data_IF_479474864746
#
_entry.id   IF_479474864746
#
_cell.length_a   1.000
_cell.length_b   1.000
_cell.length_c   1.000
_cell.angle_alpha   90.00
_cell.angle_beta   90.00
_cell.angle_gamma   90.00
#
_symmetry.space_group_name_H-M   'P 1'
#
loop_
_entity.id
_entity.type
_entity.pdbx_description
1 polymer ?
#
# COMPACT_ATOMS: atom_id res chain seq x y z
N UNK A 1 18.96 -9.80 0.80
CA UNK A 1 18.73 -11.51 1.49
C UNK A 1 17.50 -11.47 1.38
N UNK A 2 16.45 -9.85 1.93
CA UNK A 2 14.98 -10.39 1.88
C UNK A 2 14.40 -10.43 0.65
N UNK A 3 14.62 -9.62 -0.57
CA UNK A 3 13.78 -10.19 -1.80
C UNK A 3 13.94 -11.48 -2.40
N UNK A 4 15.12 -12.20 -2.09
CA UNK A 4 15.33 -13.64 -2.23
C UNK A 4 14.00 -14.57 -1.55
N UNK A 5 13.75 -14.16 -0.32
CA UNK A 5 12.76 -14.63 0.52
C UNK A 5 11.48 -14.86 0.36
N UNK A 6 11.05 -13.16 -0.33
CA UNK A 6 9.69 -12.98 -0.69
C UNK A 6 9.38 -14.01 -2.15
N UNK A 7 10.47 -14.32 -3.26
CA UNK A 7 10.31 -14.89 -4.34
C UNK A 7 10.23 -16.44 -3.60
N UNK A 8 10.69 -17.12 -2.81
CA UNK A 8 10.88 -18.32 -2.42
C UNK A 8 9.39 -18.93 -1.70
N UNK A 9 9.07 -17.89 -0.94
CA UNK A 9 7.80 -18.24 -0.16
C UNK A 9 5.92 -17.69 -1.15
N UNK A 10 6.17 -17.08 -2.08
CA UNK A 10 5.44 -17.40 -3.39
C UNK A 10 5.86 -18.27 -4.67
N UNK A 11 7.36 -18.52 -4.97
CA UNK A 11 7.30 -19.92 -5.84
C UNK A 11 7.23 -20.85 -6.07
N UNK A 12 6.89 -21.38 -4.42
CA UNK A 12 6.66 -23.13 -4.66
C UNK A 12 4.96 -23.40 -4.79
N UNK A 13 4.03 -22.23 -4.77
CA UNK A 13 2.73 -23.45 -4.78
C UNK A 13 1.70 -22.28 -5.40
N UNK A 14 2.49 -22.04 -6.94
CA UNK A 14 1.58 -21.26 -8.01
C UNK A 14 2.08 -22.32 -9.36
N UNK A 15 1.60 -23.32 -10.10
CA UNK A 15 2.09 -23.51 -11.43
C UNK A 15 2.71 -22.98 -12.39
N UNK A 16 1.66 -22.03 -12.71
CA UNK A 16 1.33 -21.13 -13.61
C UNK A 16 1.27 -19.89 -13.68
N UNK A 17 1.08 -18.81 -12.53
CA UNK A 17 1.23 -17.56 -12.67
C UNK A 17 2.24 -16.70 -12.06
N UNK A 18 3.32 -16.55 -12.85
CA UNK A 18 4.55 -15.99 -12.34
C UNK A 18 3.94 -14.22 -12.11
N UNK A 19 3.30 -14.47 -11.32
CA UNK A 19 2.26 -13.18 -10.44
C UNK A 19 3.78 -12.03 -10.09
N UNK A 20 4.83 -11.41 -10.48
CA UNK A 20 5.71 -10.42 -10.19
C UNK A 20 5.06 -9.47 -9.64
N UNK A 21 5.13 -8.98 -8.89
CA UNK A 21 4.78 -6.84 -8.47
C UNK A 21 5.27 -6.30 -9.04
N UNK A 22 3.89 -5.46 -9.50
CA UNK A 22 4.19 -4.40 -10.05
C UNK A 22 5.32 -3.06 -9.62
N UNK A 23 5.35 -3.37 -8.44
CA UNK A 23 5.80 -2.28 -7.56
C UNK A 23 6.26 -2.68 -6.42
N UNK A 24 7.40 -2.44 -5.43
CA UNK A 24 7.67 -2.74 -3.80
C UNK A 24 8.13 -1.70 -3.81
N UNK A 25 7.57 -1.13 -2.11
CA UNK A 25 7.57 0.33 -1.78
C UNK A 25 7.53 -0.19 0.10
N UNK A 26 9.12 1.00 0.48
CA UNK A 26 9.22 0.76 1.38
C UNK A 26 8.74 1.70 2.20
N UNK A 27 8.47 1.63 3.65
CA UNK A 27 8.09 3.05 4.39
C UNK A 27 8.15 2.32 5.95
N UNK A 28 8.33 3.35 7.08
CA UNK A 28 8.58 2.79 8.25
C UNK A 28 7.01 3.37 9.19
N UNK A 29 7.41 2.54 10.53
CA UNK A 29 6.07 2.68 11.57
C UNK A 29 6.27 3.95 12.69
N UNK A 30 5.65 3.89 13.12
CA UNK A 30 5.52 5.31 14.21
C UNK A 30 5.03 4.83 15.09
N UNK A 31 5.27 5.75 16.21
CA UNK A 31 4.26 5.57 17.52
C UNK A 31 2.95 6.39 17.74
N UNK A 32 3.29 6.85 16.32
CA UNK A 32 1.43 7.43 16.48
C UNK A 32 0.20 6.90 15.73
N UNK A 33 0.94 5.77 15.18
CA UNK A 33 -0.28 5.00 14.07
C UNK A 33 -1.57 4.69 14.83
N UNK A 34 -2.55 4.74 14.49
CA UNK A 34 -3.49 4.66 15.47
C UNK A 34 -4.19 3.59 13.95
N UNK A 35 -4.41 4.11 12.94
CA UNK A 35 -4.58 3.22 11.75
C UNK A 35 -6.38 3.21 12.24
N UNK A 36 -7.30 4.30 12.37
CA UNK A 36 -8.50 4.12 12.83
C UNK A 36 -9.74 4.43 11.68
N UNK A 37 -9.20 4.95 10.73
CA UNK A 37 -9.81 5.96 9.89
C UNK A 37 -10.76 5.19 8.72
N UNK A 38 -11.97 5.09 8.73
CA UNK A 38 -12.92 4.26 8.07
C UNK A 38 -13.16 4.02 6.90
N UNK A 39 -12.61 4.76 5.79
CA UNK A 39 -11.97 5.19 4.49
C UNK A 39 -11.53 4.74 4.00
N UNK A 40 -10.17 5.33 4.56
CA UNK A 40 -8.57 5.53 3.55
C UNK A 40 -7.94 4.86 4.52
N UNK A 41 -6.38 4.07 3.85
CA UNK A 41 -5.25 4.33 4.74
C UNK A 41 -4.02 4.88 3.34
N UNK A 42 -3.36 5.78 4.61
CA UNK A 42 -2.56 6.97 3.29
C UNK A 42 -0.78 6.11 4.05
N UNK A 43 0.01 6.30 2.79
CA UNK A 43 1.78 6.19 3.17
C UNK A 43 2.09 7.41 2.73
N UNK A 44 3.07 7.83 3.73
CA UNK A 44 3.71 9.23 3.18
C UNK A 44 4.85 9.22 2.53
N UNK A 45 5.77 9.64 2.39
CA UNK A 45 7.39 10.31 2.51
C UNK A 45 7.74 11.24 3.50
N UNK A 46 6.57 11.79 4.26
CA UNK A 46 7.17 12.88 5.35
C UNK A 46 7.53 11.51 6.47
N UNK A 47 8.63 12.23 7.28
CA UNK A 47 9.43 11.65 8.69
C UNK A 47 8.77 11.74 9.96
N UNK A 48 7.39 12.20 9.46
CA UNK A 48 6.77 12.33 11.06
C UNK A 48 5.32 12.37 11.43
N UNK A 49 4.86 11.74 11.88
CA UNK A 49 3.55 11.68 12.63
C UNK A 49 2.41 12.12 13.19
N UNK A 50 1.46 13.13 12.68
CA UNK A 50 1.33 13.56 14.51
C UNK A 50 -0.10 12.82 14.81
N UNK A 51 -0.27 12.76 16.28
CA UNK A 51 -2.15 11.75 16.73
C UNK A 51 -3.15 11.59 15.49
N UNK A 52 -3.39 13.15 15.30
CA UNK A 52 -4.31 13.26 14.13
C UNK A 52 -4.73 12.38 12.80
N UNK A 53 -3.40 12.33 12.27
CA UNK A 53 -3.06 11.18 11.26
C UNK A 53 -3.54 10.20 11.25
N UNK A 54 -5.09 9.79 11.47
CA UNK A 54 -5.32 8.34 11.24
C UNK A 54 -5.49 7.34 10.45
N UNK A 55 -5.67 7.64 9.33
CA UNK A 55 -5.67 7.05 7.95
C UNK A 55 -3.95 6.40 8.09
N UNK A 56 -2.91 7.10 8.29
CA UNK A 56 -1.72 6.90 8.18
C UNK A 56 -1.02 5.38 8.80
N UNK A 57 -0.66 4.80 7.78
CA UNK A 57 0.06 3.35 8.28
C UNK A 57 1.84 3.17 7.98
N UNK A 58 1.84 4.13 7.36
CA UNK A 58 3.75 4.18 7.02
C UNK A 58 4.36 5.33 6.74
N UNK A 59 5.03 5.52 7.33
CA UNK A 59 5.73 6.83 6.94
C UNK A 59 7.33 7.18 6.33
N UNK A 60 7.82 8.16 6.18
CA UNK A 60 9.41 7.72 5.72
C UNK A 60 9.49 7.31 4.03
N UNK A 61 8.39 6.90 3.67
CA UNK A 61 8.16 6.02 2.48
C UNK A 61 9.30 6.33 1.11
N UNK A 62 9.58 5.38 0.40
CA UNK A 62 10.45 5.35 -0.51
C UNK A 62 9.66 5.68 -1.93
N UNK A 63 8.56 5.92 -2.05
CA UNK A 63 7.46 6.15 -3.14
C UNK A 63 6.38 6.98 -2.56
N UNK A 64 5.85 7.63 -3.71
CA UNK A 64 4.58 8.61 -3.52
C UNK A 64 3.66 8.29 -4.49
N UNK A 65 2.64 8.85 -4.92
CA UNK A 65 1.84 8.85 -5.80
C UNK A 65 2.58 9.36 -7.75
N UNK A 66 3.52 10.28 -7.33
CA UNK A 66 4.40 10.50 -8.52
C UNK A 66 5.64 9.50 -8.85
N UNK A 67 6.10 9.02 -7.44
CA UNK A 67 7.12 7.77 -7.98
C UNK A 67 6.73 6.47 -8.42
N UNK A 68 5.17 5.85 -8.82
CA UNK A 68 4.63 5.26 -9.63
C UNK A 68 5.41 4.95 -10.77
N UNK A 69 5.78 3.42 -10.86
CA UNK A 69 6.37 3.23 -12.37
C UNK A 69 5.44 2.96 -13.13
N UNK A 70 5.98 3.47 -14.72
CA UNK A 70 4.81 3.31 -15.68
C UNK A 70 4.19 2.03 -16.11
N UNK A 71 4.36 1.02 -15.89
CA UNK A 71 3.51 -0.09 -15.86
C UNK A 71 2.77 -0.32 -14.64
N UNK A 72 2.58 0.29 -13.43
CA UNK A 72 1.60 0.34 -11.87
C UNK A 72 0.83 1.26 -12.71
N UNK A 73 1.38 2.49 -12.90
CA UNK A 73 0.51 3.51 -13.63
C UNK A 73 -0.11 3.63 -14.56
N UNK A 74 0.02 2.76 -15.80
CA UNK A 74 -1.07 2.33 -16.86
C UNK A 74 -2.13 1.54 -16.49
N UNK A 75 -1.47 0.38 -15.37
CA UNK A 75 -2.27 -0.44 -14.76
C UNK A 75 -3.71 0.17 -14.02
N UNK A 76 -3.44 0.89 -13.45
CA UNK A 76 -4.20 1.51 -12.14
C UNK A 76 -5.24 2.43 -13.41
N UNK A 77 -4.18 3.54 -14.36
CA UNK A 77 -5.29 4.69 -15.05
C UNK A 77 -6.28 3.62 -16.18
N UNK A 78 -5.69 2.80 -16.70
CA UNK A 78 -6.36 1.88 -17.24
C UNK A 78 -7.80 0.83 -16.53
N UNK A 79 -7.50 1.63 -15.53
CA UNK A 79 -9.05 0.60 -14.58
C UNK A 79 -8.74 -0.54 -14.04
N UNK A 80 -7.31 -1.28 -14.20
CA UNK A 80 -6.96 -2.14 -13.66
C UNK A 80 -7.38 -2.42 -12.31
N UNK A 81 -7.29 -3.81 -11.85
CA UNK A 81 -7.63 -4.49 -10.46
C UNK A 81 -5.91 -4.90 -10.05
N UNK A 82 -6.38 -4.62 -8.68
CA UNK A 82 -4.57 -4.36 -8.04
C UNK A 82 -4.72 -5.44 -6.30
N UNK A 83 -3.89 -6.05 -6.15
CA UNK A 83 -3.51 -6.97 -4.87
C UNK A 83 -2.48 -5.96 -4.15
N UNK A 84 -2.80 -5.22 -3.25
CA UNK A 84 -1.52 -4.97 -2.11
C UNK A 84 -1.20 -5.70 -0.93
N UNK A 85 -0.06 -6.11 -1.30
CA UNK A 85 0.53 -7.14 0.02
C UNK A 85 0.69 -6.01 1.33
N UNK A 86 0.70 -6.08 2.29
CA UNK A 86 1.68 -4.82 3.79
C UNK A 86 1.94 -6.14 4.20
N UNK A 87 3.48 -5.88 4.61
CA UNK A 87 4.31 -6.50 5.44
C UNK A 87 4.92 -5.69 6.72
N UNK A 88 4.33 -6.09 8.21
CA UNK A 88 5.88 -5.84 9.14
C UNK A 88 6.00 -6.98 10.10
N UNK A 89 7.49 -7.46 9.72
CA UNK A 89 7.56 -8.85 10.51
C UNK A 89 7.53 -9.77 10.00
N UNK A 90 6.47 -10.41 11.10
CA UNK A 90 5.68 -11.57 10.64
C UNK A 90 4.60 -11.55 10.54
N UNK A 91 3.76 -10.27 10.50
CA UNK A 91 2.54 -10.04 10.25
C UNK A 91 2.14 -9.19 8.57
N UNK A 92 1.27 -9.90 8.33
CA UNK A 92 0.67 -9.47 6.55
C UNK A 92 -0.57 -9.59 6.67
N UNK A 93 -1.05 -8.37 5.43
CA UNK A 93 -2.23 -8.19 5.18
C UNK A 93 -2.41 -7.92 3.56
N UNK A 94 -3.55 -8.21 3.19
CA UNK A 94 -3.71 -8.36 1.78
C UNK A 94 -5.29 -7.11 1.84
N UNK A 95 -4.71 -6.29 0.60
CA UNK A 95 -6.15 -5.38 0.05
C UNK A 95 -5.94 -5.74 -1.59
N UNK A 96 -7.25 -5.76 -1.51
CA UNK A 96 -7.62 -5.51 -3.05
C UNK A 96 -8.73 -4.01 -3.16
N UNK A 97 -8.46 -3.38 -4.38
CA UNK A 97 -8.81 -2.12 -4.80
C UNK A 97 -8.23 -1.95 -6.54
N UNK A 98 -9.47 -1.23 -7.02
CA UNK A 98 -9.16 -0.98 -8.75
C UNK A 98 -8.59 0.43 -8.52
N UNK A 99 -8.09 0.42 -9.72
CA UNK A 99 -7.91 1.53 -10.90
C UNK A 99 -8.93 2.48 -11.47
N UNK A 100 -8.53 3.71 -11.75
CA UNK A 100 -9.41 4.64 -12.45
C UNK A 100 -8.68 5.39 -12.98
N UNK A 101 -9.57 5.90 -14.06
CA UNK A 101 -9.01 6.13 -15.57
C UNK A 101 -8.99 8.01 -14.83
N UNK A 102 -9.55 8.73 -13.58
CA UNK A 102 -9.24 9.64 -13.42
C UNK A 102 -8.01 9.97 -11.75
N UNK A 103 -7.71 8.83 -11.79
CA UNK A 103 -6.27 8.98 -11.01
C UNK A 103 -5.21 9.68 -11.98
N UNK A 104 -4.46 11.13 -11.26
CA UNK A 104 -3.81 12.10 -11.73
C UNK A 104 -2.13 11.26 -11.37
N UNK A 105 -2.18 10.54 -10.36
CA UNK A 105 -0.92 10.21 -9.91
C UNK A 105 0.20 11.56 -9.76
N UNK A 106 -0.16 12.72 -9.12
CA UNK A 106 0.90 13.39 -9.03
C UNK A 106 1.41 14.18 -7.81
N UNK A 107 0.84 13.38 -6.57
CA UNK A 107 0.90 14.08 -5.47
C UNK A 107 2.83 13.65 -5.25
N UNK A 108 3.75 14.06 -4.79
CA UNK A 108 5.31 14.06 -4.66
C UNK A 108 5.41 13.57 -3.16
N UNK A 109 4.16 13.53 -2.19
CA UNK A 109 4.45 12.99 -1.06
C UNK A 109 3.29 11.96 -0.42
N UNK A 110 2.25 11.67 -1.36
CA UNK A 110 1.08 11.21 -0.68
C UNK A 110 1.12 9.79 -1.43
N UNK A 111 0.74 8.84 -0.62
CA UNK A 111 -0.28 7.89 -1.63
C UNK A 111 -1.35 7.36 -0.81
N UNK A 112 -2.70 6.93 -1.39
CA UNK A 112 -4.14 6.79 -0.76
C UNK A 112 -4.49 5.61 -1.31
N UNK A 113 -4.88 4.87 -0.49
CA UNK A 113 -5.97 3.90 -1.10
C UNK A 113 -7.31 4.49 -0.22
N UNK A 114 -8.27 4.19 -1.19
CA UNK A 114 -9.17 4.21 -0.65
C UNK A 114 -10.83 3.51 -0.88
N UNK A 115 -11.82 3.09 0.06
CA UNK A 115 -13.00 2.82 -0.41
C UNK A 115 -13.91 3.58 -1.44
N UNK A 116 -13.98 4.97 -0.77
CA UNK A 116 -15.11 5.36 -2.03
C UNK A 116 -14.47 5.64 -3.53
N UNK A 117 -15.22 6.07 -4.38
CA UNK A 117 -14.96 6.25 -5.59
C UNK A 117 -14.13 7.63 -5.76
N UNK A 118 -13.93 8.54 -4.81
CA UNK A 118 -13.28 9.63 -5.10
C UNK A 118 -11.43 9.69 -5.26
N UNK A 119 -11.38 10.45 -6.34
CA UNK A 119 -10.03 10.77 -6.67
C UNK A 119 -9.35 12.00 -6.51
N UNK A 120 -8.14 12.34 -5.94
CA UNK A 120 -7.02 13.00 -5.70
C UNK A 120 -5.51 13.08 -6.33
N UNK A 121 -5.03 13.73 -6.66
CA UNK A 121 -3.44 13.48 -7.34
C UNK A 121 -2.60 12.53 -6.24
N UNK A 122 -3.29 11.95 -4.74
CA UNK A 122 -2.38 11.19 -3.63
C UNK A 122 -3.23 9.74 -4.06
N UNK A 123 -4.26 9.44 -4.65
CA UNK A 123 -4.84 8.66 -4.76
C UNK A 123 -4.28 7.52 -5.61
N UNK A 124 -3.92 6.44 -5.47
CA UNK A 124 -3.54 5.30 -5.77
C UNK A 124 -4.74 4.21 -6.76
N UNK A 125 -5.83 3.59 -5.63
CA UNK A 125 -7.13 3.22 -5.73
C UNK A 125 -8.30 2.95 -5.31
N UNK A 126 -9.34 2.94 -6.05
CA UNK A 126 -10.38 3.55 -5.11
C UNK A 126 -11.17 2.01 -5.01
N UNK A 127 -12.56 1.81 -4.29
CA UNK A 127 -12.98 0.60 -4.19
C UNK A 127 -12.14 -0.29 -3.33
N UNK A 128 -11.43 0.16 -2.39
CA UNK A 128 -10.81 -0.83 -1.86
C UNK A 128 -11.45 -1.60 -0.91
N UNK A 129 -10.91 -3.04 -0.53
CA UNK A 129 -11.58 -3.64 0.43
C UNK A 129 -11.82 -3.44 1.94
N UNK A 130 -10.31 -3.17 2.36
CA UNK A 130 -10.15 -2.25 3.58
C UNK A 130 -9.72 -0.96 3.62
N UNK A 131 -9.96 -0.58 4.59
CA UNK A 131 -9.52 1.11 5.23
C UNK A 131 -8.99 0.79 6.29
N UNK A 132 -7.59 1.56 6.81
CA UNK A 132 -6.80 1.80 7.77
C UNK A 132 -7.53 1.00 9.05
N UNK A 133 -8.84 1.35 9.31
CA UNK A 133 -9.37 0.44 10.28
C UNK A 133 -9.60 -0.86 10.40
N UNK A 134 -9.70 -1.49 9.43
CA UNK A 134 -9.74 -3.17 8.53
C UNK A 134 -8.31 -3.76 8.18
N UNK A 135 -6.93 -2.68 8.95
CA UNK A 135 -5.85 -3.59 8.34
C UNK A 135 -5.90 -4.56 9.63
N UNK A 136 -5.30 -5.30 9.34
CA UNK A 136 -4.64 -6.75 10.28
C UNK A 136 -4.07 -6.12 11.97
N UNK A 137 -4.60 -6.41 12.77
CA UNK A 137 -4.38 -5.44 13.84
C UNK A 137 -2.74 -6.22 14.75
N UNK A 138 -2.27 -6.97 14.15
CA UNK A 138 -0.97 -7.34 14.76
C UNK A 138 -0.34 -6.41 13.96
N UNK A 139 -0.56 -6.70 12.81
CA UNK A 139 0.27 -5.43 11.83
C UNK A 139 -0.32 -4.32 12.26
N UNK A 140 -1.03 -3.85 12.42
CA UNK A 140 -1.09 -2.35 12.83
C UNK A 140 0.01 -1.87 14.28
N UNK A 141 0.03 -2.87 15.20
CA UNK A 141 0.66 -3.16 15.67
C UNK A 141 2.14 -3.12 16.11
N UNK A 142 2.74 -3.92 15.07
CA UNK A 142 3.89 -4.12 14.60
C UNK A 142 4.42 -2.58 14.65
N UNK A 143 3.63 -2.04 13.31
CA UNK A 143 3.71 -0.51 12.98
C UNK A 143 3.80 0.78 13.75
N UNK A 144 2.94 0.61 14.60
CA UNK A 144 3.40 1.49 15.81
C UNK A 144 4.40 1.45 16.95
N UNK A 145 5.07 0.11 16.89
CA UNK A 145 6.20 -0.09 17.60
C UNK A 145 7.16 0.39 16.64
N UNK A 146 7.28 0.86 15.59
CA UNK A 146 8.21 0.92 14.38
C UNK A 146 8.71 0.01 13.83
N UNK A 147 7.84 -0.37 13.53
CA UNK A 147 8.22 -1.64 12.27
C UNK A 147 8.65 -1.14 11.27
N UNK A 148 9.36 -2.19 10.37
CA UNK A 148 9.70 -1.76 9.29
C UNK A 148 8.31 -2.08 7.80
N UNK A 149 7.83 -1.25 7.26
CA UNK A 149 6.89 -1.59 6.38
C UNK A 149 7.30 -2.06 5.06
N UNK A 150 6.63 -3.32 4.34
CA UNK A 150 7.20 -3.45 2.88
C UNK A 150 5.30 -3.07 2.27
N UNK A 151 5.27 -3.00 1.36
CA UNK A 151 4.37 -2.49 0.33
C UNK A 151 4.44 -3.09 -0.91
N UNK A 152 3.95 -4.38 -1.40
CA UNK A 152 3.93 -5.10 -2.49
C UNK A 152 3.15 -4.73 -3.60
N UNK A 153 2.86 -4.66 -4.23
CA UNK A 153 1.69 -4.03 -5.50
C UNK A 153 2.20 -4.69 -6.63
N UNK A 154 0.53 -5.71 -6.70
CA UNK A 154 0.50 -6.82 -7.92
C UNK A 154 -0.39 -6.26 -8.90
N UNK A 155 -0.88 -6.42 -10.19
CA UNK A 155 -1.62 -6.13 -10.89
C UNK A 155 -2.55 -8.06 -10.51
N UNK A 156 -3.38 -7.82 -10.63
CA UNK A 156 -4.63 -8.79 -10.56
C UNK A 156 -5.71 -9.00 -12.03
N UNK A 157 -5.86 -10.10 -12.45
CA UNK A 157 -6.64 -10.33 -13.91
C UNK A 157 -8.11 -10.91 -13.75
#
# INVERSE_FOLDING_TARGET
>A
MFHREIIKRFGETLPSCKLFPLQVIYAKGHKNIAATHRTTFEITKEGFLTKRGDCIIGISSSASAKDLNEELRKHVQGKGELAILLVSGKQTDIVFCHGDHRLSLQNPYKLIVRKSTYADDSTLCVEASKAAAEIDRGLIKSLSEGGELLVVIFAIS
#
